data_IF_127970655408
#
_entry.id   IF_127970655408
#
_cell.length_a   1.000
_cell.length_b   1.000
_cell.length_c   1.000
_cell.angle_alpha   90.00
_cell.angle_beta   90.00
_cell.angle_gamma   90.00
#
_symmetry.space_group_name_H-M   'P 1'
#
loop_
_entity.id
_entity.type
_entity.pdbx_description
1 polymer ?
#
# COMPACT_ATOMS: atom_id res chain seq x y z
N UNK A 1 10.30 12.41 -3.26
CA UNK A 1 10.01 11.97 -4.30
C UNK A 1 10.90 10.69 -5.00
N UNK A 2 10.22 9.63 -5.71
CA UNK A 2 10.86 8.83 -6.29
C UNK A 2 10.71 8.25 -7.62
N UNK A 3 10.66 7.19 -8.04
CA UNK A 3 10.72 6.61 -9.26
C UNK A 3 10.67 4.86 -9.01
N UNK A 4 9.66 4.50 -9.24
CA UNK A 4 9.54 2.99 -9.68
C UNK A 4 9.66 2.47 -11.00
N UNK A 5 10.56 1.47 -10.98
CA UNK A 5 10.95 0.99 -12.67
C UNK A 5 10.22 -0.27 -12.52
N UNK A 6 9.86 -0.83 -13.56
CA UNK A 6 9.72 -2.23 -13.72
C UNK A 6 10.43 -3.47 -14.01
N UNK A 7 10.75 -3.88 -13.44
CA UNK A 7 11.85 -4.42 -12.80
C UNK A 7 11.02 -5.74 -12.38
N UNK A 8 10.19 -6.29 -12.33
CA UNK A 8 9.35 -7.64 -12.29
C UNK A 8 9.25 -8.28 -13.34
N UNK A 9 8.91 -9.87 -13.32
CA UNK A 9 8.02 -10.07 -14.48
C UNK A 9 7.18 -10.31 -14.66
N UNK A 10 6.57 -9.89 -15.38
CA UNK A 10 4.86 -9.30 -16.00
C UNK A 10 4.23 -10.97 -16.11
N UNK A 11 2.85 -10.78 -15.83
CA UNK A 11 1.67 -11.97 -16.25
C UNK A 11 1.91 -12.10 -17.72
N UNK A 12 2.49 -13.89 -17.70
CA UNK A 12 2.01 -14.30 -19.17
C UNK A 12 0.99 -14.91 -19.48
N UNK A 13 0.30 -14.23 -20.34
CA UNK A 13 -1.35 -14.32 -20.34
C UNK A 13 -1.79 -15.37 -21.10
N UNK A 14 -0.60 -16.20 -21.58
CA UNK A 14 -0.82 -17.88 -21.98
C UNK A 14 -0.43 -18.93 -21.03
N UNK A 15 0.34 -18.35 -19.91
CA UNK A 15 0.85 -19.43 -18.56
C UNK A 15 -0.23 -19.03 -17.40
N UNK A 16 -1.26 -20.06 -17.37
CA UNK A 16 -2.38 -19.76 -15.96
C UNK A 16 -1.38 -20.41 -14.47
N UNK A 17 -0.65 -21.01 -14.67
CA UNK A 17 0.26 -20.96 -13.71
C UNK A 17 1.19 -19.97 -13.35
N UNK A 18 1.36 -19.15 -14.09
CA UNK A 18 2.25 -18.02 -14.13
C UNK A 18 1.92 -16.83 -13.00
N UNK A 19 2.90 -16.95 -11.90
CA UNK A 19 2.54 -15.48 -10.58
C UNK A 19 3.78 -14.08 -11.59
N UNK A 20 2.79 -13.33 -11.40
CA UNK A 20 3.45 -12.01 -11.60
C UNK A 20 4.52 -11.41 -10.42
N UNK A 21 5.31 -11.03 -10.38
CA UNK A 21 6.16 -10.05 -9.11
C UNK A 21 6.28 -9.06 -9.69
N UNK A 22 5.83 -8.24 -10.58
CA UNK A 22 5.64 -7.07 -10.75
C UNK A 22 4.13 -6.14 -12.13
N UNK A 23 4.23 -4.90 -11.63
CA UNK A 23 3.36 -4.35 -12.05
C UNK A 23 3.60 -3.81 -13.94
N UNK A 24 4.93 -4.00 -14.44
CA UNK A 24 5.22 -3.97 -15.40
C UNK A 24 5.13 -2.38 -15.62
N UNK A 25 4.75 -1.45 -14.64
CA UNK A 25 4.63 -0.38 -15.16
C UNK A 25 5.68 1.04 -14.46
N UNK A 26 5.98 2.04 -15.04
CA UNK A 26 6.82 3.06 -14.17
C UNK A 26 5.87 3.64 -13.45
N UNK A 27 6.18 4.50 -12.27
CA UNK A 27 5.41 4.95 -11.32
C UNK A 27 6.21 5.82 -10.82
N UNK A 28 5.85 7.49 -10.74
CA UNK A 28 6.25 8.42 -10.36
C UNK A 28 5.84 8.66 -8.05
N UNK A 29 6.89 7.99 -7.70
CA UNK A 29 6.71 8.54 -6.63
C UNK A 29 6.39 9.68 -5.19
N UNK A 30 4.73 10.30 -4.85
CA UNK A 30 4.85 11.19 -3.78
C UNK A 30 4.64 11.23 -2.59
N UNK A 31 5.37 11.49 -1.79
CA UNK A 31 5.32 11.50 -0.13
C UNK A 31 6.09 12.72 0.74
N UNK A 32 4.84 12.84 1.40
CA UNK A 32 4.97 14.01 2.30
C UNK A 32 4.79 13.59 3.42
N UNK A 33 6.09 13.54 4.29
CA UNK A 33 5.84 13.44 5.93
C UNK A 33 5.90 14.31 6.94
N UNK A 34 4.86 14.76 7.93
CA UNK A 34 4.69 15.80 8.98
C UNK A 34 4.82 14.96 10.59
N UNK A 35 5.47 15.72 11.38
CA UNK A 35 5.83 15.65 12.79
C UNK A 35 5.56 16.09 13.48
N UNK A 36 4.73 16.22 14.29
CA UNK A 36 3.93 17.47 15.45
C UNK A 36 4.40 17.03 16.76
N UNK A 37 5.61 17.65 16.97
CA UNK A 37 5.68 16.97 18.77
C UNK A 37 5.56 18.71 19.95
N UNK A 38 4.72 19.65 19.65
CA UNK A 38 4.69 20.51 20.27
C UNK A 38 3.85 20.57 21.83
N UNK A 39 3.01 19.40 21.74
CA UNK A 39 2.34 19.11 22.78
C UNK A 39 3.61 17.96 24.18
N UNK A 40 3.75 18.53 25.08
CA UNK A 40 4.67 17.69 26.00
C UNK A 40 3.93 15.76 25.85
N UNK A 41 4.67 14.63 25.56
CA UNK A 41 4.63 13.57 25.78
C UNK A 41 3.76 13.06 24.58
N UNK A 42 3.28 14.14 23.79
CA UNK A 42 2.53 13.22 22.34
C UNK A 42 3.41 13.74 20.89
N UNK A 43 3.67 12.80 20.77
CA UNK A 43 4.00 12.83 18.84
C UNK A 43 2.95 12.23 17.74
N UNK A 44 2.76 13.48 17.40
CA UNK A 44 1.49 13.04 15.90
C UNK A 44 2.36 12.90 14.75
N UNK A 45 2.43 12.16 13.82
CA UNK A 45 2.85 12.16 12.65
C UNK A 45 1.94 11.56 11.72
N UNK A 46 2.32 12.30 10.40
CA UNK A 46 0.94 12.47 9.28
C UNK A 46 2.02 11.82 8.09
N UNK A 47 1.64 11.13 7.14
CA UNK A 47 2.46 10.44 6.57
C UNK A 47 0.90 10.65 4.79
N UNK A 48 0.99 11.70 3.96
CA UNK A 48 0.58 11.34 2.43
C UNK A 48 1.41 10.76 1.64
N UNK A 49 0.93 9.52 0.82
CA UNK A 49 1.58 8.99 -0.23
C UNK A 49 0.88 8.95 -1.85
N UNK A 50 1.29 9.29 -2.99
CA UNK A 50 0.71 9.25 -4.25
C UNK A 50 1.53 8.85 -4.86
N UNK A 51 1.18 7.68 -5.71
CA UNK A 51 2.15 7.12 -7.07
C UNK A 51 1.28 6.79 -7.97
N UNK A 52 2.07 8.02 -8.86
CA UNK A 52 0.91 8.44 -9.89
C UNK A 52 1.60 6.95 -10.85
N UNK A 53 1.22 6.39 -11.21
CA UNK A 53 2.06 4.78 -12.20
C UNK A 53 1.03 5.19 -13.70
N UNK A 54 2.36 5.43 -14.41
CA UNK A 54 2.37 5.73 -15.89
C UNK A 54 1.73 4.46 -17.18
N UNK A 55 1.04 5.11 -18.12
CA UNK A 55 0.59 3.49 -18.45
C UNK A 55 1.58 3.17 -19.63
N UNK A 56 1.27 1.60 -19.68
CA UNK A 56 2.00 0.92 -20.29
C UNK A 56 1.15 0.14 -21.55
N UNK A 57 2.44 -1.00 -22.29
CA UNK A 57 1.67 -1.27 -23.40
C UNK A 57 1.99 -3.11 -23.06
N UNK A 58 1.04 -3.94 -22.84
CA UNK A 58 1.04 -4.89 -22.51
C UNK A 58 0.04 -5.75 -23.01
N UNK A 59 -0.15 -7.42 -23.44
CA UNK A 59 -0.36 -7.81 -23.96
C UNK A 59 -1.59 -8.53 -22.95
N UNK A 60 -2.72 -8.59 -23.01
CA UNK A 60 -3.74 -8.97 -22.05
C UNK A 60 -4.93 -10.64 -23.28
N UNK A 61 -5.42 -11.00 -22.36
CA UNK A 61 -6.81 -11.36 -22.35
C UNK A 61 -8.01 -11.35 -21.97
N UNK A 62 -8.90 -10.72 -23.38
CA UNK A 62 -9.78 -9.94 -22.67
C UNK A 62 -11.12 -10.46 -23.15
N UNK A 63 -11.52 -11.20 -21.90
CA UNK A 63 -12.99 -11.87 -21.98
C UNK A 63 -14.64 -11.48 -22.54
N UNK A 64 -15.40 -11.35 -22.72
CA UNK A 64 -16.59 -10.67 -23.68
C UNK A 64 -17.57 -10.46 -22.10
N UNK A 65 -17.07 -11.70 -21.18
CA UNK A 65 -17.81 -11.68 -19.74
C UNK A 65 -16.66 -11.99 -19.05
N UNK A 66 -16.96 -10.87 -17.76
CA UNK A 66 -15.93 -10.83 -16.31
C UNK A 66 -16.65 -12.33 -16.16
N UNK A 67 -17.45 -13.06 -15.63
CA UNK A 67 -17.75 -13.80 -15.39
C UNK A 67 -17.69 -15.31 -16.09
N UNK A 68 -16.61 -15.03 -17.13
CA UNK A 68 -15.86 -15.87 -17.93
C UNK A 68 -14.88 -15.87 -18.62
N UNK A 69 -13.95 -15.87 -17.60
CA UNK A 69 -12.48 -15.07 -17.79
C UNK A 69 -11.90 -16.54 -18.94
N UNK A 70 -11.91 -17.57 -19.25
CA UNK A 70 -11.48 -18.23 -20.23
C UNK A 70 -11.97 -17.16 -21.91
N UNK A 71 -10.72 -16.57 -22.24
CA UNK A 71 -10.84 -16.11 -23.64
C UNK A 71 -9.82 -16.62 -24.75
N UNK A 72 -9.62 -16.89 -25.98
CA UNK A 72 -9.16 -16.58 -27.13
C UNK A 72 -8.64 -15.11 -27.23
N UNK A 73 -9.44 -14.49 -27.03
CA UNK A 73 -9.41 -12.68 -27.41
C UNK A 73 -7.77 -12.27 -27.02
N UNK A 74 -7.33 -12.06 -27.49
CA UNK A 74 -5.85 -11.50 -27.32
C UNK A 74 -5.59 -10.20 -27.91
N UNK A 75 -5.27 -9.48 -27.23
CA UNK A 75 -4.72 -8.21 -27.89
C UNK A 75 -3.93 -7.35 -26.78
N UNK A 76 -2.58 -6.60 -27.64
CA UNK A 76 -1.56 -5.85 -27.08
C UNK A 76 -2.53 -4.68 -27.14
N UNK A 77 -2.58 -4.22 -25.86
CA UNK A 77 -3.81 -3.28 -25.22
C UNK A 77 -2.51 -2.11 -24.46
N UNK A 78 -3.11 -0.72 -24.16
CA UNK A 78 -2.29 0.18 -23.55
C UNK A 78 -3.10 0.03 -22.61
N UNK A 79 -2.48 -0.44 -21.19
CA UNK A 79 -3.01 -0.22 -19.99
C UNK A 79 -2.54 0.50 -19.23
N UNK A 80 -3.45 1.59 -18.34
CA UNK A 80 -3.25 2.41 -17.28
C UNK A 80 -3.64 2.13 -15.82
N UNK A 81 -2.83 1.12 -14.80
CA UNK A 81 -2.86 0.56 -13.47
C UNK A 81 -3.25 1.88 -12.89
N UNK A 82 -4.52 2.09 -12.39
CA UNK A 82 -4.97 3.09 -11.13
C UNK A 82 -3.64 3.92 -9.96
N UNK A 83 -4.02 4.82 -10.00
CA UNK A 83 -2.71 5.38 -9.37
C UNK A 83 -3.52 5.10 -7.79
N UNK A 84 -1.91 5.19 -6.86
CA UNK A 84 -1.91 4.76 -5.62
C UNK A 84 -1.93 6.05 -4.63
N UNK A 85 -3.56 5.82 -3.44
CA UNK A 85 -3.38 7.06 -2.87
C UNK A 85 -3.37 6.40 -1.54
N UNK A 86 -2.49 7.19 -0.26
CA UNK A 86 -2.40 6.20 1.02
C UNK A 86 -2.04 7.40 1.78
N UNK A 87 -2.65 7.60 3.03
CA UNK A 87 -2.73 8.32 4.28
C UNK A 87 -2.07 7.76 5.65
N UNK A 88 -1.33 8.05 5.98
CA UNK A 88 -1.25 7.24 7.06
C UNK A 88 -0.87 8.43 8.57
N UNK A 89 -1.33 7.82 9.68
CA UNK A 89 -1.66 8.96 10.83
C UNK A 89 -1.41 8.28 11.82
N UNK A 90 -0.32 8.22 12.64
CA UNK A 90 0.02 8.25 14.09
C UNK A 90 -0.02 9.21 14.99
N UNK A 91 -0.47 8.67 16.55
CA UNK A 91 -0.53 9.32 17.75
C UNK A 91 0.46 8.68 18.83
N UNK A 92 1.31 9.11 19.48
CA UNK A 92 2.03 8.18 20.40
C UNK A 92 1.90 9.32 21.62
N UNK A 93 1.43 8.70 23.06
CA UNK A 93 1.55 9.59 23.80
C UNK A 93 1.79 8.63 24.93
N UNK A 94 3.27 9.12 25.39
CA UNK A 94 4.11 8.88 26.82
C UNK A 94 2.81 9.09 28.02
N UNK A 95 2.44 7.91 28.40
CA UNK A 95 1.48 7.94 29.94
C UNK A 95 2.68 8.08 30.99
N UNK A 96 3.59 7.63 31.05
CA UNK A 96 4.48 7.43 32.13
C UNK A 96 5.72 7.13 32.05
N UNK A 97 6.72 6.92 32.67
CA UNK A 97 8.58 6.96 32.16
C UNK A 97 8.11 5.39 31.85
N UNK A 98 8.50 5.31 30.73
CA UNK A 98 8.92 3.80 29.66
C UNK A 98 7.03 3.30 29.31
N UNK A 99 6.70 4.19 29.49
CA UNK A 99 4.76 3.14 28.89
C UNK A 99 3.81 4.76 28.08
N UNK A 100 3.76 3.72 27.12
CA UNK A 100 3.31 4.51 25.76
C UNK A 100 2.07 4.16 25.38
N UNK A 101 1.32 4.59 25.03
CA UNK A 101 -0.03 4.51 24.21
C UNK A 101 -0.04 5.23 22.77
N UNK A 102 -0.74 4.02 21.63
CA UNK A 102 -0.05 4.24 20.27
C UNK A 102 -1.51 4.06 19.59
N UNK A 103 -1.84 4.98 18.61
CA UNK A 103 -3.04 4.77 17.45
C UNK A 103 -2.54 5.18 16.28
N UNK A 104 -2.90 4.19 15.58
CA UNK A 104 -2.19 4.17 14.10
C UNK A 104 -3.08 3.63 13.03
N UNK A 105 -3.40 5.30 11.85
CA UNK A 105 -4.48 4.78 11.16
C UNK A 105 -4.02 4.56 9.77
N UNK A 106 -4.38 3.59 8.22
CA UNK A 106 -3.62 3.57 7.76
C UNK A 106 -4.94 3.64 6.78
N UNK A 107 -5.12 4.39 5.91
CA UNK A 107 -6.08 4.22 4.58
C UNK A 107 -4.76 4.22 2.98
N UNK A 108 -5.51 3.16 2.31
CA UNK A 108 -5.33 3.21 1.08
C UNK A 108 -6.09 2.78 0.32
N UNK A 109 -6.37 3.32 -1.31
CA UNK A 109 -7.04 3.41 -2.19
C UNK A 109 -6.32 3.06 -3.62
N UNK A 110 -6.87 2.14 -3.98
CA UNK A 110 -6.10 2.10 -5.86
C UNK A 110 -7.56 2.23 -6.53
N UNK A 111 -7.08 3.62 -7.46
CA UNK A 111 -7.49 3.95 -8.68
C UNK A 111 -8.41 2.31 -9.82
N UNK A 112 -9.51 2.91 -10.07
CA UNK A 112 -9.55 2.03 -11.03
C UNK A 112 -8.32 2.21 -12.50
N UNK A 113 -8.38 0.28 -12.82
CA UNK A 113 -7.57 0.01 -14.01
C UNK A 113 -8.32 0.98 -15.45
N UNK A 114 -7.32 1.81 -15.72
CA UNK A 114 -7.96 1.89 -17.80
C UNK A 114 -7.55 1.01 -19.01
N UNK A 115 -8.10 0.45 -20.02
CA UNK A 115 -7.17 -0.37 -20.92
C UNK A 115 -7.74 -0.25 -22.14
N UNK A 116 -7.41 0.20 -22.88
CA UNK A 116 -7.61 0.39 -24.41
C UNK A 116 -6.84 -0.56 -25.48
N UNK A 117 -7.48 -0.86 -26.54
CA UNK A 117 -7.18 -1.44 -27.68
C UNK A 117 -7.50 -1.11 -29.17
N UNK A 118 -7.41 -1.32 -30.13
CA UNK A 118 -7.69 -1.45 -31.52
C UNK A 118 -8.62 -2.88 -31.24
N UNK A 119 -8.52 -3.71 -31.38
CA UNK A 119 -9.42 -4.71 -31.85
C UNK A 119 -10.91 -4.34 -31.33
N UNK A 120 -11.50 -3.45 -30.63
CA UNK A 120 -12.28 -3.51 -30.52
C UNK A 120 -13.81 -4.37 -29.26
N UNK A 121 -12.47 -5.08 -28.40
CA UNK A 121 -13.42 -6.14 -27.17
C UNK A 121 -13.42 -5.22 -25.94
N UNK A 122 -14.79 -5.90 -25.17
CA UNK A 122 -15.23 -5.38 -24.07
C UNK A 122 -14.42 -5.47 -23.38
N UNK A 123 -13.46 -4.33 -23.36
CA UNK A 123 -11.90 -3.57 -22.28
C UNK A 123 -12.60 -3.56 -20.74
N UNK A 124 -13.80 -3.13 -20.79
CA UNK A 124 -14.72 -2.84 -19.18
C UNK A 124 -14.71 -4.01 -18.52
N UNK A 125 -14.17 -5.69 -18.92
CA UNK A 125 -14.47 -6.82 -18.26
C UNK A 125 -12.76 -6.80 -17.31
N UNK A 126 -12.23 -5.91 -17.94
CA UNK A 126 -10.71 -6.22 -17.60
C UNK A 126 -10.47 -5.06 -16.52
N UNK A 127 -11.56 -3.85 -16.78
CA UNK A 127 -11.22 -2.98 -15.47
C UNK A 127 -12.11 -3.14 -14.42
N UNK A 128 -13.24 -4.03 -14.44
CA UNK A 128 -13.93 -4.14 -13.33
C UNK A 128 -13.56 -4.77 -12.52
N UNK A 129 -13.50 -4.19 -11.02
CA UNK A 129 -13.68 -4.27 -9.76
C UNK A 129 -11.56 -3.96 -9.62
N UNK A 130 -11.11 -3.79 -10.41
CA UNK A 130 -9.65 -3.42 -9.81
C UNK A 130 -9.66 -2.41 -9.17
N UNK A 131 -9.98 -1.70 -8.83
CA UNK A 131 -9.94 -0.69 -7.60
C UNK A 131 -9.99 -1.33 -6.40
N UNK A 132 -9.46 -0.74 -5.35
CA UNK A 132 -8.87 -1.65 -3.96
C UNK A 132 -9.46 -0.25 -2.92
N UNK A 133 -10.19 -0.58 -1.97
CA UNK A 133 -9.87 0.38 -0.91
C UNK A 133 -9.42 -0.07 0.48
N UNK A 134 -8.55 0.21 1.43
CA UNK A 134 -8.18 -0.45 2.86
C UNK A 134 -8.52 0.42 3.66
N UNK A 135 -8.90 0.04 4.61
CA UNK A 135 -8.62 0.84 6.07
C UNK A 135 -7.96 -0.06 7.14
N UNK A 136 -6.62 0.68 8.05
CA UNK A 136 -6.25 -0.62 8.85
C UNK A 136 -5.97 0.30 10.08
N UNK A 137 -6.76 0.06 11.16
CA UNK A 137 -6.57 0.53 12.80
C UNK A 137 -5.87 -0.30 13.29
N UNK A 138 -4.72 0.20 14.19
CA UNK A 138 -3.75 -0.41 15.49
C UNK A 138 -4.04 0.76 16.71
N UNK A 139 -4.20 0.09 17.67
CA UNK A 139 -4.06 0.49 18.64
C UNK A 139 -3.21 -0.20 19.48
N UNK A 140 -2.23 0.12 20.33
CA UNK A 140 -1.14 -0.66 21.07
C UNK A 140 -0.75 0.46 22.26
N UNK A 141 -0.09 -0.34 23.20
CA UNK A 141 0.85 -0.28 24.67
C UNK A 141 2.29 -0.60 24.25
N UNK A 142 2.83 0.10 24.29
CA UNK A 142 4.32 -0.22 24.89
C UNK A 142 4.81 0.06 26.04
N UNK A 143 5.53 -1.08 26.79
CA UNK A 143 6.67 -0.60 28.10
C UNK A 143 8.16 -0.84 27.71
N UNK A 144 8.80 0.32 27.73
CA UNK A 144 10.42 0.24 27.71
C UNK A 144 10.86 0.35 28.76
N UNK A 145 11.73 -0.56 29.10
CA UNK A 145 12.82 -0.94 30.62
C UNK A 145 14.12 0.41 30.13
N UNK A 146 14.48 1.08 28.59
CA UNK A 146 15.68 1.55 28.63
C UNK A 146 15.79 2.57 29.52
N UNK A 147 15.12 3.61 30.40
CA UNK A 147 14.75 4.56 31.33
C UNK A 147 15.52 3.77 32.69
N UNK A 148 15.45 2.22 32.67
CA UNK A 148 15.29 1.64 34.26
C UNK A 148 16.81 1.21 33.76
N UNK A 149 17.75 0.62 32.88
CA UNK A 149 18.69 0.54 32.82
C UNK A 149 19.40 1.48 32.21
N UNK A 150 19.38 2.67 31.50
CA UNK A 150 19.99 4.08 32.15
C UNK A 150 20.35 4.33 33.37
N UNK A 151 19.65 3.95 34.27
CA UNK A 151 19.55 3.94 35.82
C UNK A 151 20.09 2.94 36.87
N UNK A 152 20.70 2.00 35.63
CA UNK A 152 21.53 1.31 36.48
C UNK A 152 20.31 0.41 37.65
N UNK A 153 19.33 0.14 37.30
CA UNK A 153 18.39 -0.38 37.65
C UNK A 153 17.30 -1.35 37.31
N UNK A 154 17.58 -1.62 36.07
CA UNK A 154 17.44 -3.09 35.39
C UNK A 154 18.52 -3.27 34.24
N UNK A 155 18.59 -4.83 33.98
CA UNK A 155 20.14 -5.11 34.01
C UNK A 155 19.85 -5.17 32.30
N UNK A 156 18.71 -5.00 31.68
CA UNK A 156 18.26 -5.10 30.05
C UNK A 156 17.42 -3.98 29.74
N UNK A 157 17.89 -3.56 28.16
CA UNK A 157 16.75 -3.08 27.54
C UNK A 157 15.82 -3.31 26.39
N UNK A 158 14.21 -3.95 27.60
CA UNK A 158 13.45 -4.49 26.99
C UNK A 158 12.74 -3.64 26.50
N UNK A 159 11.45 -4.04 25.75
CA UNK A 159 10.59 -3.37 25.32
C UNK A 159 9.36 -4.38 25.22
N UNK A 160 8.32 -4.06 25.74
CA UNK A 160 7.20 -4.70 25.90
C UNK A 160 6.27 -4.16 24.96
N UNK A 161 5.21 -4.83 23.76
CA UNK A 161 4.60 -4.48 22.94
C UNK A 161 3.27 -5.46 22.79
N UNK A 162 2.30 -4.90 23.24
CA UNK A 162 0.88 -5.17 22.95
C UNK A 162 0.02 -4.07 21.71
N UNK A 163 -0.56 -4.69 20.88
CA UNK A 163 -1.29 -4.61 19.66
C UNK A 163 -2.45 -4.89 19.56
N UNK A 164 -3.70 -4.24 19.21
CA UNK A 164 -4.84 -4.75 18.77
C UNK A 164 -4.74 -4.14 16.91
N UNK A 165 -4.78 -4.88 16.09
CA UNK A 165 -5.10 -4.42 15.18
C UNK A 165 -6.50 -4.53 14.17
N UNK A 166 -7.24 -3.80 13.11
CA UNK A 166 -8.74 -4.45 12.86
C UNK A 166 -8.27 -3.67 11.24
N UNK A 167 -9.23 -4.36 10.61
CA UNK A 167 -8.48 -4.20 8.86
C UNK A 167 -10.11 -4.19 7.91
#
# INVERSE_FOLDING_TARGET
GGIRFPTGKMDDPDNLVDLDFGSGAYALLFRFNHDYMAIKNLVLNGTVEYDLVLPQRTTLRIPDDVNVPLTFNREKVRRNIGDIIALKLSAEYTLYKGLTASLLYHFEAKLKDKVSGDMGFKYESVEKETNTMSHVYVVGFSYSTVHLFMEKKFPLPLCFVIAYRDR
#
